data_IF_006801798659
#
_entry.id   IF_006801798659
#
_cell.length_a   1.000
_cell.length_b   1.000
_cell.length_c   1.000
_cell.angle_alpha   90.00
_cell.angle_beta   90.00
_cell.angle_gamma   90.00
#
_symmetry.space_group_name_H-M   'P 1'
#
loop_
_entity.id
_entity.type
_entity.pdbx_description
1 polymer ?
#
# COMPACT_ATOMS: atom_id res chain seq x y z
N UNK A 1 42.99 3.02 18.92
CA UNK A 1 42.28 3.40 17.48
C UNK A 1 41.62 2.47 16.99
N UNK A 2 40.19 2.54 17.41
CA UNK A 2 39.51 1.42 16.31
C UNK A 2 38.91 1.82 14.82
N UNK A 3 39.53 1.54 14.04
CA UNK A 3 39.47 2.36 12.40
C UNK A 3 38.52 1.13 11.93
N UNK A 4 38.07 -0.59 12.27
CA UNK A 4 37.52 -1.18 11.41
C UNK A 4 36.42 -1.23 11.19
N UNK A 5 35.25 -0.75 12.02
CA UNK A 5 34.21 -0.85 11.99
C UNK A 5 33.10 0.28 10.77
N UNK A 6 33.82 1.10 10.42
CA UNK A 6 33.65 2.14 9.00
C UNK A 6 33.93 1.23 7.64
N UNK A 7 34.68 0.38 7.23
CA UNK A 7 34.60 0.21 6.28
C UNK A 7 33.65 -1.22 6.39
N UNK A 8 33.51 -2.42 6.97
CA UNK A 8 32.56 -3.82 7.14
C UNK A 8 31.34 -2.91 7.00
N UNK A 9 30.98 -2.15 7.94
CA UNK A 9 29.44 -1.60 7.41
C UNK A 9 29.52 -0.82 6.02
N UNK A 10 30.06 -0.19 5.61
CA UNK A 10 29.45 0.41 4.03
C UNK A 10 29.55 -0.67 3.50
N UNK A 11 30.35 -1.74 3.62
CA UNK A 11 30.36 -3.31 2.22
C UNK A 11 28.81 -3.29 2.56
N UNK A 12 28.12 -3.94 3.98
CA UNK A 12 27.68 -4.59 3.81
C UNK A 12 26.03 -3.65 3.71
N UNK A 13 26.13 -2.82 3.59
CA UNK A 13 25.49 -1.59 3.25
C UNK A 13 25.30 -2.13 1.59
N UNK A 14 26.33 -1.91 0.98
CA UNK A 14 26.50 -1.48 -0.49
C UNK A 14 25.85 -3.02 -1.00
N UNK A 15 26.02 -3.75 -0.52
CA UNK A 15 25.93 -5.63 -0.31
C UNK A 15 23.82 -5.19 -0.58
N UNK A 16 23.65 -4.90 0.42
CA UNK A 16 21.91 -4.70 0.86
C UNK A 16 21.43 -3.85 -0.38
N UNK A 17 22.03 -3.10 -1.05
CA UNK A 17 21.22 -2.17 -1.75
C UNK A 17 21.26 -2.80 -2.97
N UNK A 18 22.46 -3.70 -3.47
CA UNK A 18 22.73 -5.02 -4.86
C UNK A 18 21.82 -5.79 -4.82
N UNK A 19 21.61 -6.54 -3.67
CA UNK A 19 20.34 -7.63 -2.89
C UNK A 19 19.15 -6.83 -3.80
N UNK A 20 18.44 -5.72 -2.75
CA UNK A 20 17.38 -5.22 -3.47
C UNK A 20 17.39 -4.78 -4.39
N UNK A 21 18.42 -4.09 -5.05
CA UNK A 21 17.63 -4.00 -6.73
C UNK A 21 17.78 -4.99 -7.17
N UNK A 22 18.42 -6.07 -7.32
CA UNK A 22 18.29 -7.25 -7.72
C UNK A 22 16.93 -7.93 -7.42
N UNK A 23 16.24 -8.20 -6.39
CA UNK A 23 15.06 -8.76 -5.99
C UNK A 23 14.10 -7.69 -6.55
N UNK A 24 14.12 -6.52 -6.56
CA UNK A 24 13.26 -5.68 -7.50
C UNK A 24 13.49 -6.03 -9.12
N UNK A 25 14.47 -6.26 -9.45
CA UNK A 25 14.43 -6.96 -10.77
C UNK A 25 13.99 -8.16 -11.36
N UNK A 26 14.29 -9.05 -10.35
CA UNK A 26 13.31 -10.72 -10.43
C UNK A 26 11.89 -10.00 -9.96
N UNK A 27 11.56 -9.60 -9.27
CA UNK A 27 10.40 -8.98 -9.04
C UNK A 27 9.50 -8.15 -10.44
N UNK A 28 10.16 -7.55 -10.93
CA UNK A 28 9.75 -7.32 -12.37
C UNK A 28 10.42 -8.12 -13.32
N UNK A 29 10.57 -9.33 -13.26
CA UNK A 29 10.04 -10.34 -14.30
C UNK A 29 9.75 -11.41 -14.10
N UNK A 30 9.08 -11.69 -13.18
CA UNK A 30 8.36 -12.77 -12.31
C UNK A 30 7.19 -12.50 -12.64
N UNK A 31 6.61 -11.25 -12.53
CA UNK A 31 5.10 -10.91 -12.31
C UNK A 31 5.02 -10.12 -14.15
N UNK A 32 4.07 -10.74 -14.75
CA UNK A 32 3.55 -10.71 -15.75
C UNK A 32 2.21 -9.83 -16.04
N UNK A 33 2.31 -8.96 -16.89
CA UNK A 33 1.16 -7.94 -16.54
C UNK A 33 0.51 -8.39 -17.85
N UNK A 34 -1.10 -8.15 -17.70
CA UNK A 34 -1.77 -8.26 -19.02
C UNK A 34 -2.00 -6.71 -19.39
N UNK A 35 -1.86 -6.51 -20.80
CA UNK A 35 -2.01 -5.19 -21.51
C UNK A 35 -3.39 -4.46 -20.78
N UNK A 36 -3.21 -3.19 -20.75
CA UNK A 36 -4.99 -2.72 -19.85
C UNK A 36 -4.52 -1.05 -20.98
N UNK A 37 -5.17 -0.85 -21.76
CA UNK A 37 -5.51 0.61 -22.21
C UNK A 37 -5.96 1.54 -20.57
N UNK A 38 -5.50 2.94 -21.12
CA UNK A 38 -6.21 3.97 -20.19
C UNK A 38 -5.40 3.69 -18.82
N UNK A 39 -4.35 3.08 -18.48
CA UNK A 39 -3.75 2.93 -17.37
C UNK A 39 -3.10 4.20 -17.31
N UNK A 40 -3.17 4.81 -16.05
CA UNK A 40 -3.06 6.55 -15.78
C UNK A 40 -2.31 6.23 -13.89
N UNK A 41 -1.29 7.18 -13.83
CA UNK A 41 -0.71 7.70 -13.08
C UNK A 41 -1.39 8.22 -11.65
N UNK A 42 -1.42 8.22 -10.46
CA UNK A 42 -1.55 9.22 -9.45
C UNK A 42 -0.80 8.82 -8.39
N UNK A 43 -0.22 9.93 -7.89
CA UNK A 43 0.83 10.40 -7.18
C UNK A 43 1.79 10.48 -7.53
N UNK A 44 3.10 9.80 -6.82
CA UNK A 44 4.45 9.68 -7.29
C UNK A 44 4.74 8.17 -7.81
N UNK A 45 4.96 7.91 -8.52
CA UNK A 45 5.42 6.06 -8.46
C UNK A 45 6.59 5.84 -7.75
N UNK A 46 7.72 6.94 -8.04
CA UNK A 46 9.11 6.70 -6.92
C UNK A 46 8.51 6.96 -5.44
N UNK A 47 7.50 7.02 -4.98
CA UNK A 47 6.80 6.95 -3.70
C UNK A 47 6.00 6.48 -3.17
N UNK A 48 4.65 6.82 -2.88
CA UNK A 48 3.82 6.38 -2.74
C UNK A 48 2.44 6.19 -4.01
N UNK A 49 2.61 6.50 -5.21
CA UNK A 49 1.81 6.17 -6.13
C UNK A 49 1.83 5.28 -6.59
N UNK A 50 0.61 5.27 -7.48
CA UNK A 50 0.56 3.48 -8.44
C UNK A 50 -0.32 4.11 -9.94
N UNK A 51 -0.26 3.09 -10.86
CA UNK A 51 -1.15 3.20 -12.14
C UNK A 51 -2.43 2.56 -12.10
N UNK A 52 -2.97 3.07 -12.19
CA UNK A 52 -4.93 2.56 -11.80
C UNK A 52 -5.49 2.57 -12.99
N UNK A 53 -6.61 2.15 -13.32
CA UNK A 53 -6.82 1.63 -14.75
C UNK A 53 -8.33 2.94 -15.25
N UNK A 54 -7.83 4.44 -15.57
CA UNK A 54 -8.44 5.38 -15.54
C UNK A 54 -9.51 5.34 -16.20
N UNK A 55 -9.19 4.95 -17.11
CA UNK A 55 -11.23 4.32 -17.96
C UNK A 55 -11.89 3.35 -17.32
N UNK A 56 -11.66 3.23 -16.07
CA UNK A 56 -12.50 2.64 -15.11
C UNK A 56 -13.24 3.45 -14.19
N UNK A 57 -12.78 5.00 -13.96
CA UNK A 57 -12.80 5.32 -12.89
C UNK A 57 -13.51 6.65 -13.43
N UNK A 58 -14.74 7.15 -12.49
CA UNK A 58 -15.66 8.43 -12.68
C UNK A 58 -16.14 9.25 -11.82
N UNK A 59 -16.97 9.98 -11.35
CA UNK A 59 -17.10 10.80 -10.34
C UNK A 59 -17.93 9.96 -9.30
N UNK A 60 -18.91 8.58 -9.95
CA UNK A 60 -19.55 7.97 -8.88
C UNK A 60 -18.57 7.39 -8.83
N UNK A 61 -17.15 6.82 -8.99
CA UNK A 61 -16.92 5.62 -8.66
C UNK A 61 -16.38 5.38 -7.08
N UNK A 62 -16.50 4.46 -6.15
CA UNK A 62 -16.21 4.20 -4.88
C UNK A 62 -14.89 3.48 -4.35
N UNK A 63 -14.27 4.56 -3.86
CA UNK A 63 -12.50 4.59 -3.91
C UNK A 63 -12.23 4.65 -2.39
N UNK A 64 -11.28 3.42 -2.12
CA UNK A 64 -10.56 3.04 -0.84
C UNK A 64 -9.26 3.73 -1.35
N UNK A 65 -8.77 3.94 0.13
CA UNK A 65 -7.29 3.94 0.19
C UNK A 65 -7.11 3.77 1.27
N UNK A 66 -6.15 2.63 1.78
CA UNK A 66 -5.45 2.26 2.96
C UNK A 66 -3.80 2.69 3.18
N UNK A 67 -3.82 3.69 3.54
CA UNK A 67 -2.50 4.57 4.41
C UNK A 67 -2.98 5.52 3.24
N UNK A 68 -2.44 6.81 3.99
CA UNK A 68 -2.27 8.16 3.32
C UNK A 68 -0.76 8.01 2.38
N UNK A 69 -0.22 7.28 2.51
CA UNK A 69 0.89 6.43 2.10
C UNK A 69 1.88 7.75 2.41
N UNK A 70 3.92 7.89 2.29
CA UNK A 70 4.52 8.68 2.48
C UNK A 70 4.31 10.03 1.75
N UNK A 71 4.08 9.92 0.82
CA UNK A 71 3.96 11.48 0.05
C UNK A 71 2.47 12.24 0.14
N UNK A 72 1.62 11.61 0.59
CA UNK A 72 0.02 11.79 0.79
C UNK A 72 -0.49 11.93 -0.63
N UNK A 73 -0.27 11.79 -2.14
CA UNK A 73 -0.68 12.22 -3.22
C UNK A 73 -1.48 11.16 -4.06
N UNK A 74 -1.83 9.86 -3.71
CA UNK A 74 -2.92 8.98 -4.43
C UNK A 74 -4.43 9.67 -4.04
N UNK A 75 -4.88 9.84 -2.94
CA UNK A 75 -6.07 9.90 -2.23
C UNK A 75 -6.39 11.88 -3.34
N UNK A 76 -5.91 12.80 -3.16
CA UNK A 76 -5.73 13.60 -3.79
C UNK A 76 -5.45 13.28 -5.34
N UNK A 77 -4.91 12.58 -6.00
CA UNK A 77 -4.72 12.91 -7.12
C UNK A 77 -5.33 11.78 -7.90
N UNK A 78 -6.50 11.13 -7.06
CA UNK A 78 -7.18 10.25 -7.40
C UNK A 78 -8.72 11.67 -8.16
N UNK A 79 -8.92 12.15 -6.32
CA UNK A 79 -9.93 13.10 -6.43
C UNK A 79 -9.62 13.81 -7.47
N UNK A 80 -8.51 14.70 -8.13
CA UNK A 80 -8.30 15.75 -9.21
C UNK A 80 -8.41 15.30 -10.17
N UNK A 81 -8.54 13.83 -10.59
CA UNK A 81 -8.12 13.49 -11.55
C UNK A 81 -9.59 12.80 -12.33
N UNK A 82 -10.77 12.13 -11.77
CA UNK A 82 -11.82 11.55 -11.53
C UNK A 82 -12.72 12.21 -11.10
N UNK A 83 -13.05 13.07 -10.04
CA UNK A 83 -14.13 13.73 -9.34
C UNK A 83 -15.12 13.26 -8.43
N UNK A 84 -14.24 11.68 -7.98
CA UNK A 84 -15.17 10.79 -7.09
C UNK A 84 -14.51 11.15 -5.54
N UNK A 85 -15.35 10.84 -4.48
CA UNK A 85 -14.82 11.07 -3.07
C UNK A 85 -14.06 9.35 -2.93
N UNK A 86 -12.78 10.11 -2.31
CA UNK A 86 -12.27 9.20 -2.02
C UNK A 86 -11.93 8.93 -0.52
N UNK A 87 -12.10 7.64 0.04
CA UNK A 87 -12.24 7.01 1.17
C UNK A 87 -11.16 6.26 1.53
N UNK A 88 -10.24 7.61 2.43
CA UNK A 88 -9.04 7.65 3.33
C UNK A 88 -8.52 7.04 4.47
N UNK A 89 -8.62 5.74 4.64
CA UNK A 89 -8.41 4.88 6.07
C UNK A 89 -6.99 5.12 6.42
N UNK A 90 -6.49 5.70 7.59
CA UNK A 90 -5.18 5.87 7.88
C UNK A 90 -4.93 5.84 9.65
N UNK A 91 -4.27 4.95 10.44
CA UNK A 91 -4.24 4.99 11.81
C UNK A 91 -3.56 5.92 12.45
N UNK A 92 -2.38 6.38 11.61
CA UNK A 92 -1.17 7.03 12.11
C UNK A 92 -1.69 8.78 12.18
N UNK A 93 -1.36 9.33 13.38
CA UNK A 93 -1.40 10.32 14.27
C UNK A 93 -1.28 11.57 13.05
N UNK A 94 0.20 11.09 12.49
CA UNK A 94 1.21 11.98 11.61
C UNK A 94 0.10 12.19 10.39
N UNK A 95 -0.05 11.40 9.84
CA UNK A 95 -0.72 11.10 8.31
C UNK A 95 -2.13 11.83 8.78
N UNK A 96 -2.88 11.67 10.18
CA UNK A 96 -4.13 12.17 10.42
C UNK A 96 -3.95 14.16 10.39
N UNK A 97 -3.07 14.25 10.86
CA UNK A 97 -2.48 15.96 10.96
C UNK A 97 -1.97 16.59 9.09
N UNK A 98 -1.17 15.61 8.30
CA UNK A 98 -1.05 15.76 7.56
C UNK A 98 -2.46 15.94 6.33
N UNK A 99 -3.61 14.66 6.28
CA UNK A 99 -4.65 14.51 5.27
C UNK A 99 -5.22 15.60 6.25
N UNK A 100 -5.64 16.11 7.49
CA UNK A 100 -6.51 16.94 7.52
C UNK A 100 -5.87 18.67 7.22
N UNK A 101 -5.32 18.46 6.82
CA UNK A 101 -4.53 20.05 5.64
C UNK A 101 -5.35 19.45 4.74
N UNK A 102 -5.21 18.38 4.05
CA UNK A 102 -5.52 18.14 2.59
C UNK A 102 -6.74 17.88 2.27
N UNK A 103 -7.64 17.58 3.26
CA UNK A 103 -8.91 17.15 3.52
C UNK A 103 -9.61 18.39 3.62
N UNK A 104 -9.20 19.85 4.48
CA UNK A 104 -9.60 20.49 4.54
C UNK A 104 -9.86 21.46 3.45
N UNK A 105 -8.69 21.29 2.39
CA UNK A 105 -8.56 21.93 0.79
C UNK A 105 -9.70 20.73 0.02
N UNK A 106 -10.13 19.86 0.07
CA UNK A 106 -10.59 18.99 -0.83
C UNK A 106 -11.23 18.20 -0.27
N UNK A 107 -12.95 18.49 0.16
CA UNK A 107 -13.76 17.50 0.50
C UNK A 107 -14.17 16.58 0.79
N UNK A 108 -13.76 16.57 -0.99
CA UNK A 108 -13.93 14.84 -1.10
C UNK A 108 -13.22 13.72 -1.29
N UNK A 109 -11.60 14.25 -0.02
CA UNK A 109 -11.11 13.03 0.56
C UNK A 109 -11.89 13.66 1.87
N UNK A 110 -12.24 11.79 2.16
CA UNK A 110 -12.87 11.55 3.86
C UNK A 110 -11.81 10.75 4.47
N UNK A 111 -11.49 11.53 5.23
CA UNK A 111 -10.37 11.36 6.42
C UNK A 111 -11.20 10.12 7.16
N UNK A 112 -10.73 8.58 7.84
CA UNK A 112 -11.16 8.00 8.72
C UNK A 112 -9.88 7.53 9.38
N UNK A 113 -9.94 8.31 10.87
CA UNK A 113 -8.19 7.94 11.77
C UNK A 113 -8.55 6.51 12.64
N UNK A 114 -8.89 5.35 11.73
CA UNK A 114 -8.66 4.18 11.45
C UNK A 114 -7.95 3.26 10.32
N UNK A 115 -7.26 2.12 10.72
CA UNK A 115 -6.41 1.42 9.80
C UNK A 115 -7.45 0.22 9.48
N UNK A 116 -7.58 0.56 8.16
CA UNK A 116 -8.18 -0.87 7.02
C UNK A 116 -7.29 -1.83 7.46
N UNK A 117 -8.34 -3.05 7.68
CA UNK A 117 -7.20 -4.55 8.10
C UNK A 117 -8.00 -5.72 7.83
N UNK A 118 -7.94 -6.90 8.82
CA UNK A 118 -9.02 -8.52 8.20
C UNK A 118 -9.89 -8.69 9.48
N UNK A 119 -10.47 -7.93 10.02
CA UNK A 119 -10.94 -7.60 10.98
C UNK A 119 -11.19 -6.38 11.91
N UNK A 120 -12.44 -6.23 12.93
CA UNK A 120 -12.41 -5.09 13.48
C UNK A 120 -11.87 -5.34 15.01
N UNK A 121 -10.43 -5.28 15.26
CA UNK A 121 -9.63 -5.12 16.45
C UNK A 121 -8.74 -3.75 16.70
N UNK A 122 -8.61 -4.01 18.10
CA UNK A 122 -7.36 -3.02 18.38
C UNK A 122 -5.79 -3.51 17.56
N UNK A 123 -5.52 -2.40 16.69
CA UNK A 123 -3.69 -3.27 16.13
C UNK A 123 -3.01 -2.38 17.00
N UNK A 124 -1.87 -2.84 17.10
CA UNK A 124 -0.26 -2.04 17.73
C UNK A 124 -0.02 -1.87 16.28
N UNK A 125 0.10 -0.87 16.03
CA UNK A 125 0.95 0.02 14.61
C UNK A 125 2.47 0.53 15.24
N UNK A 126 3.32 0.20 14.55
CA UNK A 126 4.52 0.75 14.62
C UNK A 126 5.11 1.70 13.49
N UNK A 127 5.29 3.14 14.16
CA UNK A 127 5.55 4.25 13.23
C UNK A 127 6.49 3.95 12.11
N UNK A 128 6.40 4.58 11.12
CA UNK A 128 7.47 4.49 9.70
C UNK A 128 8.25 4.55 10.67
N UNK A 129 9.67 3.93 10.50
CA UNK A 129 10.94 4.60 10.71
C UNK A 129 11.41 5.24 9.95
N UNK A 130 11.52 7.13 10.15
CA UNK A 130 11.83 8.13 9.24
C UNK A 130 13.54 7.72 8.63
N UNK A 131 13.74 7.48 7.68
CA UNK A 131 14.62 7.84 6.43
C UNK A 131 15.50 6.57 6.26
N UNK A 132 14.81 5.95 5.72
CA UNK A 132 15.41 4.89 4.62
C UNK A 132 14.73 3.27 5.19
N UNK A 133 13.45 2.86 4.70
CA UNK A 133 13.52 0.90 4.74
C UNK A 133 14.92 0.46 4.76
N UNK A 134 14.85 -0.10 6.16
CA UNK A 134 15.43 -1.84 6.54
C UNK A 134 14.51 -2.10 7.12
N UNK A 135 14.17 -3.37 6.91
CA UNK A 135 13.69 -4.52 7.70
C UNK A 135 14.54 -4.30 9.10
N UNK A 136 14.29 -4.81 10.24
CA UNK A 136 15.15 -5.31 11.34
C UNK A 136 14.07 -5.97 12.06
N UNK A 137 14.15 -7.66 12.17
CA UNK A 137 13.28 -8.42 13.37
C UNK A 137 12.99 -7.40 14.42
N UNK A 138 11.71 -8.07 15.12
CA UNK A 138 11.48 -6.82 16.46
C UNK A 138 12.40 -7.17 17.30
N UNK A 139 13.61 -8.21 17.34
CA UNK A 139 14.36 -8.72 18.31
C UNK A 139 15.61 -7.89 18.44
N UNK A 140 16.23 -7.34 17.17
CA UNK A 140 17.47 -6.64 16.79
C UNK A 140 17.72 -4.93 17.46
N UNK A 141 17.13 -4.63 18.05
CA UNK A 141 17.56 -3.30 18.84
C UNK A 141 16.89 -2.92 20.22
N UNK A 142 17.65 -2.68 21.38
CA UNK A 142 17.15 -1.94 22.45
C UNK A 142 16.89 -0.51 22.05
N UNK A 143 15.74 0.58 22.02
CA UNK A 143 15.97 1.58 21.94
C UNK A 143 14.82 2.25 21.09
N UNK A 144 13.95 2.53 21.51
CA UNK A 144 12.86 3.67 20.90
C UNK A 144 12.17 3.50 20.07
N UNK A 145 11.04 3.15 19.87
CA UNK A 145 10.06 2.70 18.45
C UNK A 145 8.73 3.29 19.27
N UNK A 146 7.79 4.37 18.85
CA UNK A 146 6.86 4.78 19.39
C UNK A 146 5.77 3.70 18.46
N UNK A 147 4.90 2.89 19.22
CA UNK A 147 3.93 1.37 19.10
C UNK A 147 3.22 2.60 19.60
N UNK A 148 1.83 2.90 19.20
CA UNK A 148 0.41 3.14 19.29
C UNK A 148 -0.60 2.49 19.22
N UNK A 149 -1.17 1.89 20.14
CA UNK A 149 -2.14 1.07 19.44
C UNK A 149 -3.42 2.05 18.92
N UNK A 150 -4.05 1.20 17.95
CA UNK A 150 -5.40 1.78 17.19
C UNK A 150 -6.58 1.49 16.80
N UNK A 151 -7.55 1.82 16.25
CA UNK A 151 -8.53 0.89 16.30
C UNK A 151 -8.36 0.58 14.62
N UNK A 152 -8.97 -0.52 14.36
CA UNK A 152 -8.89 -1.27 12.61
C UNK A 152 -10.21 -1.84 12.77
N UNK A 153 -10.54 -1.52 11.13
CA UNK A 153 -11.69 -2.14 10.70
C UNK A 153 -11.69 -2.78 9.84
N UNK A 154 -12.34 -3.66 9.44
CA UNK A 154 -12.20 -4.85 8.49
C UNK A 154 -12.51 -4.05 7.08
N UNK A 155 -11.96 -4.21 5.74
CA UNK A 155 -13.16 -3.78 4.18
C UNK A 155 -13.97 -3.78 3.96
N UNK A 156 -14.67 -4.97 5.05
CA UNK A 156 -16.17 -5.55 4.94
C UNK A 156 -17.39 -4.43 5.74
N UNK A 157 -16.84 -4.20 6.81
CA UNK A 157 -17.33 -3.51 7.62
C UNK A 157 -17.05 -1.74 7.54
N UNK A 158 -16.18 -1.26 6.59
CA UNK A 158 -16.20 0.01 6.04
C UNK A 158 -16.95 0.21 5.31
N UNK A 159 -16.94 -0.54 4.25
CA UNK A 159 -18.04 -0.68 2.99
C UNK A 159 -19.05 -0.58 3.25
N UNK A 160 -20.05 -1.59 4.08
CA UNK A 160 -20.61 -1.26 5.22
C UNK A 160 -21.44 0.21 5.84
N UNK A 161 -20.06 0.74 6.13
CA UNK A 161 -20.46 1.95 7.37
C UNK A 161 -20.62 3.19 6.05
N UNK A 162 -19.65 3.12 5.47
CA UNK A 162 -19.63 4.27 4.33
C UNK A 162 -21.13 3.95 3.37
N UNK A 163 -21.64 2.90 3.61
CA UNK A 163 -23.46 2.50 2.64
C UNK A 163 -22.93 2.03 1.19
N UNK A 164 -21.64 1.83 0.95
CA UNK A 164 -21.21 0.78 -0.20
C UNK A 164 -21.28 -0.37 -0.21
N UNK A 165 -21.25 -1.13 -1.09
CA UNK A 165 -21.57 -2.98 -1.42
C UNK A 165 -20.26 -3.14 -2.36
N UNK A 166 -19.42 -2.40 -2.93
CA UNK A 166 -18.20 -2.89 -3.60
C UNK A 166 -17.20 -1.40 -3.27
N UNK A 167 -16.05 -1.76 -3.65
CA UNK A 167 -15.02 -1.06 -4.00
C UNK A 167 -14.79 -1.08 -5.92
N UNK A 168 -14.79 0.74 -6.38
CA UNK A 168 -14.32 0.40 -7.92
C UNK A 168 -12.54 0.23 -7.50
N UNK A 169 -11.86 0.97 -6.77
CA UNK A 169 -10.44 0.74 -6.30
C UNK A 169 -9.99 1.06 -4.94
N UNK A 170 -9.43 -0.17 -4.58
CA UNK A 170 -8.81 -0.32 -3.28
C UNK A 170 -7.60 0.12 -3.92
N UNK A 171 -6.61 0.94 -3.26
CA UNK A 171 -5.61 0.87 -2.95
C UNK A 171 -4.78 0.92 -1.70
N UNK A 172 -3.92 -0.36 -1.18
CA UNK A 172 -3.52 -0.68 -0.37
C UNK A 172 -1.64 0.24 -0.08
N UNK A 173 -1.57 0.88 0.56
CA UNK A 173 -0.17 1.85 0.68
C UNK A 173 0.37 1.40 2.58
N UNK A 174 -0.35 0.46 3.00
CA UNK A 174 0.13 0.38 4.43
C UNK A 174 1.13 -0.93 4.62
N UNK A 175 2.48 -0.61 5.33
CA UNK A 175 3.20 -1.36 5.38
C UNK A 175 2.31 -2.76 7.00
N UNK A 176 3.12 -3.83 6.38
CA UNK A 176 2.82 -5.21 7.17
C UNK A 176 0.85 -5.52 6.83
N UNK A 177 0.24 -4.52 6.79
CA UNK A 177 -1.40 -4.87 6.72
C UNK A 177 -1.78 -5.69 4.86
N UNK A 178 -0.97 -5.49 4.38
CA UNK A 178 -1.00 -5.90 2.56
C UNK A 178 -1.54 -7.43 2.26
N UNK A 179 -0.61 -8.44 2.85
CA UNK A 179 -1.17 -9.41 3.11
C UNK A 179 -2.65 -9.75 3.61
N UNK A 180 -2.55 -9.40 4.51
CA UNK A 180 -4.00 -9.83 5.31
C UNK A 180 -4.99 -9.38 4.69
N UNK A 181 -5.01 -8.07 3.85
CA UNK A 181 -6.11 -7.33 3.47
C UNK A 181 -6.54 -8.14 1.90
N UNK A 182 -5.07 -8.74 1.40
CA UNK A 182 -5.37 -9.82 0.14
C UNK A 182 -6.12 -11.13 0.80
N UNK A 183 -6.21 -11.46 2.06
CA UNK A 183 -6.51 -12.82 2.64
C UNK A 183 -7.99 -12.34 3.21
N UNK A 184 -8.09 -10.91 3.54
CA UNK A 184 -9.72 -11.06 3.65
C UNK A 184 -10.26 -10.64 2.09
N UNK A 185 -9.81 -10.03 1.05
CA UNK A 185 -10.61 -9.93 0.04
C UNK A 185 -10.40 -11.20 -0.65
N UNK A 186 -9.83 -12.52 -0.21
CA UNK A 186 -10.09 -13.63 -1.22
C UNK A 186 -11.45 -14.43 -0.22
N UNK A 187 -11.32 -14.16 1.48
CA UNK A 187 -12.28 -14.44 2.28
C UNK A 187 -13.71 -14.09 2.47
N UNK A 188 -13.49 -13.11 2.64
CA UNK A 188 -14.96 -12.08 2.72
C UNK A 188 -15.51 -11.90 1.58
N UNK A 189 -16.85 -12.06 1.18
CA UNK A 189 -17.82 -11.11 0.13
C UNK A 189 -17.61 -10.17 0.00
N UNK A 190 -16.36 -9.70 -0.23
CA UNK A 190 -16.38 -8.42 -0.75
C UNK A 190 -16.11 -7.90 -2.01
N UNK A 191 -16.74 -6.90 -2.96
CA UNK A 191 -16.72 -7.02 -4.30
C UNK A 191 -15.39 -6.12 -4.45
N UNK A 192 -14.35 -5.89 -4.70
CA UNK A 192 -13.34 -5.52 -5.37
C UNK A 192 -13.04 -5.14 -6.89
N UNK A 193 -13.54 -4.32 -7.34
CA UNK A 193 -12.87 -4.33 -9.32
C UNK A 193 -11.35 -4.20 -9.68
N UNK A 194 -10.97 -3.14 -8.78
CA UNK A 194 -9.24 -3.13 -9.40
C UNK A 194 -9.01 -2.82 -7.57
N UNK A 195 -7.21 -3.60 -7.85
CA UNK A 195 -6.57 -3.51 -6.45
C UNK A 195 -5.17 -2.91 -6.78
N UNK A 196 -4.71 -1.91 -6.13
CA UNK A 196 -3.65 -0.97 -6.05
C UNK A 196 -2.74 -2.00 -4.61
N UNK A 197 -1.57 -2.70 -4.71
CA UNK A 197 -1.15 -3.26 -3.68
C UNK A 197 0.28 -2.80 -3.60
N UNK A 198 0.90 -1.85 -2.99
CA UNK A 198 2.45 -1.79 -2.23
C UNK A 198 2.75 -2.73 -1.39
N UNK A 199 3.93 -4.11 -2.18
CA UNK A 199 4.26 -4.68 -0.99
C UNK A 199 5.94 -4.19 -0.43
N UNK A 200 5.33 -4.09 0.94
CA UNK A 200 6.78 -3.40 1.92
C UNK A 200 7.76 -4.42 1.88
N UNK A 201 9.04 -3.73 1.43
CA UNK A 201 10.28 -4.04 1.56
C UNK A 201 11.08 -3.65 2.79
N UNK A 202 11.87 -4.92 3.13
CA UNK A 202 12.42 -6.20 2.40
C UNK A 202 11.15 -7.56 2.25
N UNK A 203 10.54 -7.75 1.67
CA UNK A 203 9.86 -8.95 1.40
C UNK A 203 10.37 -10.20 0.73
N UNK A 204 10.13 -11.19 1.01
CA UNK A 204 10.28 -13.02 0.24
C UNK A 204 9.75 -12.28 -1.05
N UNK A 205 10.70 -12.34 -2.20
CA UNK A 205 9.65 -12.47 -3.63
C UNK A 205 8.79 -13.54 -3.80
N UNK A 206 9.47 -15.19 -3.32
CA UNK A 206 7.97 -15.87 -3.24
C UNK A 206 6.92 -15.42 -2.45
N UNK A 207 6.42 -14.54 -1.57
CA UNK A 207 5.50 -14.35 -0.29
C UNK A 207 4.83 -13.63 -1.48
N UNK A 208 5.42 -12.78 -2.39
CA UNK A 208 4.20 -11.71 -3.09
C UNK A 208 3.95 -12.65 -4.15
N UNK A 209 5.04 -13.68 -4.90
CA UNK A 209 4.32 -14.17 -6.02
C UNK A 209 3.07 -15.54 -5.47
N UNK A 210 3.06 -15.92 -4.39
CA UNK A 210 2.44 -16.55 -3.58
C UNK A 210 0.83 -16.02 -3.65
N UNK A 211 1.16 -14.90 -3.08
CA UNK A 211 -0.14 -13.73 -2.73
C UNK A 211 -0.66 -13.52 -4.18
N UNK A 212 -0.05 -13.29 -5.30
CA UNK A 212 -0.44 -12.96 -6.47
C UNK A 212 -1.00 -14.02 -7.27
N UNK A 213 -0.29 -15.09 -7.41
CA UNK A 213 -0.88 -16.27 -7.36
C UNK A 213 -2.73 -16.94 -6.83
N UNK A 214 -2.60 -16.60 -5.48
CA UNK A 214 -4.23 -16.97 -4.73
C UNK A 214 -4.92 -15.83 -5.74
N UNK A 215 -4.47 -14.67 -5.63
CA UNK A 215 -5.45 -13.46 -6.36
C UNK A 215 -5.96 -13.73 -7.60
N UNK A 216 -5.28 -14.11 -7.93
CA UNK A 216 -4.86 -15.15 -9.96
C UNK A 216 -6.23 -15.83 -9.95
N UNK A 217 -6.51 -16.89 -8.85
CA UNK A 217 -7.02 -18.06 -8.91
C UNK A 217 -8.05 -17.42 -8.43
N UNK A 218 -8.40 -16.24 -7.86
CA UNK A 218 -9.88 -15.65 -7.64
C UNK A 218 -10.21 -14.35 -8.53
N UNK A 219 -9.56 -14.34 -9.73
CA UNK A 219 -9.81 -13.57 -10.87
C UNK A 219 -9.89 -12.31 -11.01
N UNK A 220 -8.21 -12.11 -10.05
CA UNK A 220 -7.90 -10.64 -10.51
C UNK A 220 -6.13 -11.33 -11.27
N UNK A 221 -6.26 -9.95 -12.45
CA UNK A 221 -5.38 -10.24 -13.53
C UNK A 221 -4.31 -9.31 -13.04
N UNK A 222 -3.31 -9.04 -12.86
CA UNK A 222 -1.77 -7.90 -12.82
C UNK A 222 -1.98 -7.33 -14.07
N UNK A 223 -2.36 -6.21 -14.20
CA UNK A 223 -1.88 -5.28 -15.69
C UNK A 223 -0.84 -3.75 -15.53
N UNK A 224 -0.55 -3.39 -14.09
CA UNK A 224 0.11 -2.51 -13.60
C UNK A 224 1.17 -3.22 -12.95
N UNK A 225 3.02 -2.64 -13.03
CA UNK A 225 3.18 -3.35 -12.36
C UNK A 225 4.71 -2.44 -12.28
N UNK A 226 5.32 -1.91 -10.61
CA UNK A 226 6.44 -0.52 -10.67
C UNK A 226 6.84 -1.51 -9.33
N UNK A 227 8.19 -1.18 -9.48
CA UNK A 227 9.41 -1.48 -8.10
C UNK A 227 10.53 -1.43 -8.01
N UNK A 228 11.39 -0.82 -7.01
CA UNK A 228 12.42 -0.78 -6.72
C UNK A 228 13.15 -1.13 -5.56
N UNK A 229 14.31 -0.54 -5.06
CA UNK A 229 14.67 -1.19 -3.67
C UNK A 229 13.68 -1.42 -2.79
N UNK A 230 12.59 -0.41 -2.70
CA UNK A 230 12.33 0.19 -1.14
C UNK A 230 10.85 -0.09 -1.55
N UNK A 231 10.18 -0.34 -2.47
CA UNK A 231 8.97 -0.99 -2.79
C UNK A 231 8.70 -1.12 -3.94
N UNK A 232 7.84 -2.51 -3.82
CA UNK A 232 7.35 -3.07 -5.36
C UNK A 232 5.80 -3.02 -5.14
N UNK A 233 4.90 -2.71 -5.95
CA UNK A 233 3.99 -2.05 -6.45
C UNK A 233 3.14 -3.22 -7.52
N UNK A 234 1.73 -3.56 -7.53
CA UNK A 234 0.46 -4.04 -8.65
C UNK A 234 -0.31 -3.10 -8.58
N UNK A 235 -0.88 -3.29 -9.92
CA UNK A 235 -2.05 -3.34 -10.04
C UNK A 235 -2.83 -4.28 -10.61
N UNK A 236 -3.88 -5.04 -9.81
CA UNK A 236 -4.68 -5.92 -10.86
C UNK A 236 -6.17 -5.63 -11.10
N UNK A 237 -6.87 -6.10 -11.90
CA UNK A 237 -8.10 -5.88 -11.97
C UNK A 237 -8.87 -7.05 -11.79
N UNK A 238 -10.13 -7.30 -11.60
CA UNK A 238 -10.75 -8.73 -11.77
C UNK A 238 -11.53 -8.35 -12.91
N UNK A 239 -11.14 -9.73 -13.41
CA UNK A 239 -12.11 -10.22 -14.84
C UNK A 239 -12.74 -11.26 -14.52
#
# INVERSE_FOLDING_TARGET
MSMSGGAQGTLRRAAGLLRDRQQAAAFRRAVVVAAQPGMVTVGDLRGGGFEVPGQALGPTSVVYVAGAGSDGGVAPGIVARFGCTVNLYDADPRAAEHVARVAAREPRVAFHPVALWDADVTVTVHAPRLGGYQAHRPSDLPGSHESFSAPARSLADALATDGHDHADLLCVAVDGAEYRLVDHILRAPVDVRALCLRWAQPAPLERVLESLGRLRGAGFEPVARSGDATAWKTTLIRT
#
